data_IF_531121342710
#
_entry.id   IF_531121342710
#
_cell.length_a   1.000
_cell.length_b   1.000
_cell.length_c   1.000
_cell.angle_alpha   90.00
_cell.angle_beta   90.00
_cell.angle_gamma   90.00
#
_symmetry.space_group_name_H-M   'P 1'
#
loop_
_entity.id
_entity.type
_entity.pdbx_description
1 polymer ?
#
# COMPACT_ATOMS: atom_id res chain seq x y z
N UNK A 1 -66.56 36.67 49.06
CA UNK A 1 -66.88 35.49 48.35
C UNK A 1 -66.70 35.35 47.57
N UNK A 2 -65.45 34.99 46.88
CA UNK A 2 -64.95 34.05 45.47
C UNK A 2 -64.62 35.38 44.51
N UNK A 3 -63.48 35.79 44.11
CA UNK A 3 -62.72 35.02 42.97
C UNK A 3 -63.03 35.14 41.67
N UNK A 4 -62.24 35.41 40.82
CA UNK A 4 -60.75 35.81 40.24
C UNK A 4 -60.57 36.45 39.56
N UNK A 5 -59.28 37.31 39.37
CA UNK A 5 -58.41 38.12 38.50
C UNK A 5 -57.22 38.08 37.93
N UNK A 6 -57.13 37.99 36.97
CA UNK A 6 -55.61 37.47 36.11
C UNK A 6 -54.32 37.58 36.78
N UNK A 7 -53.59 37.78 36.94
CA UNK A 7 -52.06 37.88 36.74
C UNK A 7 -51.17 36.76 36.08
N UNK A 8 -50.15 37.60 34.78
CA UNK A 8 -48.99 36.98 34.22
C UNK A 8 -47.95 36.48 34.63
N UNK A 9 -47.29 35.45 34.06
CA UNK A 9 -46.20 35.13 34.64
C UNK A 9 -44.95 34.46 33.43
N UNK A 10 -44.32 35.47 33.21
CA UNK A 10 -43.27 35.07 32.22
C UNK A 10 -42.41 33.59 31.73
N UNK A 11 -42.70 32.84 31.47
CA UNK A 11 -41.51 31.73 31.44
C UNK A 11 -40.79 31.81 30.19
N UNK A 12 -39.43 32.41 30.39
CA UNK A 12 -38.75 32.23 29.41
C UNK A 12 -38.45 30.34 28.86
N UNK A 13 -38.77 30.39 27.89
CA UNK A 13 -38.04 28.98 27.12
C UNK A 13 -36.88 29.20 26.77
N UNK A 14 -36.05 28.93 26.89
CA UNK A 14 -34.38 28.43 26.62
C UNK A 14 -34.87 26.69 26.00
N UNK A 15 -34.79 26.70 24.18
CA UNK A 15 -34.78 26.29 23.61
C UNK A 15 -33.51 25.37 23.64
N UNK A 16 -33.27 24.45 23.76
CA UNK A 16 -32.33 23.40 23.95
C UNK A 16 -31.64 22.62 22.62
N UNK A 17 -30.97 23.19 21.77
CA UNK A 17 -30.86 22.83 20.23
C UNK A 17 -30.02 21.75 20.98
N UNK A 18 -30.22 20.51 20.79
CA UNK A 18 -29.90 19.06 21.47
C UNK A 18 -29.34 18.80 19.70
N UNK A 19 -29.14 18.42 18.40
CA UNK A 19 -28.65 18.29 17.50
C UNK A 19 -27.54 17.76 17.05
N UNK A 20 -26.54 17.41 17.93
CA UNK A 20 -25.53 16.25 17.28
C UNK A 20 -25.86 16.34 15.60
N UNK A 21 -24.96 16.73 14.87
CA UNK A 21 -25.24 15.80 13.59
C UNK A 21 -25.22 14.22 13.74
N UNK A 22 -26.35 13.13 12.90
CA UNK A 22 -26.16 11.70 13.19
C UNK A 22 -25.21 11.41 12.45
N UNK A 23 -23.75 10.49 12.90
CA UNK A 23 -22.59 10.49 12.20
C UNK A 23 -23.30 10.19 10.74
N UNK A 24 -24.37 9.06 10.67
CA UNK A 24 -24.76 8.95 9.34
C UNK A 24 -25.52 10.32 8.47
N UNK A 25 -25.16 11.22 9.02
CA UNK A 25 -25.84 12.37 7.98
C UNK A 25 -24.56 12.93 7.43
N UNK A 26 -23.10 12.56 7.96
CA UNK A 26 -21.89 13.19 8.04
C UNK A 26 -21.31 11.99 6.87
N UNK A 27 -21.71 10.84 6.98
CA UNK A 27 -21.12 9.80 5.89
C UNK A 27 -21.88 9.73 4.61
N UNK A 28 -22.94 9.88 4.84
CA UNK A 28 -24.43 10.06 3.59
C UNK A 28 -23.42 11.47 2.50
N UNK A 29 -22.82 12.47 2.85
CA UNK A 29 -22.52 13.72 2.37
C UNK A 29 -21.51 13.28 1.90
N UNK A 30 -20.73 12.77 2.64
CA UNK A 30 -19.22 12.33 2.09
C UNK A 30 -19.38 11.26 0.96
N UNK A 31 -20.21 10.47 1.56
CA UNK A 31 -19.99 9.37 0.25
C UNK A 31 -20.72 9.50 -0.97
N UNK A 32 -21.28 10.75 -1.38
CA UNK A 32 -21.95 11.30 -2.69
C UNK A 32 -20.74 12.15 -2.78
N UNK A 33 -19.65 12.74 -2.04
CA UNK A 33 -18.47 13.48 -2.73
C UNK A 33 -17.08 12.20 -3.69
N UNK A 34 -16.93 11.19 -2.99
CA UNK A 34 -16.47 10.50 -3.44
C UNK A 34 -16.36 10.19 -4.75
N UNK A 35 -17.23 10.28 -5.55
CA UNK A 35 -17.98 10.21 -7.02
C UNK A 35 -17.28 11.04 -7.87
N UNK A 36 -17.10 12.12 -7.10
CA UNK A 36 -16.50 13.30 -8.44
C UNK A 36 -15.44 14.04 -8.59
N UNK A 37 -13.73 13.18 -7.93
CA UNK A 37 -12.63 14.00 -7.93
C UNK A 37 -11.49 13.49 -8.78
N UNK A 38 -10.68 14.03 -9.45
CA UNK A 38 -9.47 14.50 -9.03
C UNK A 38 -8.54 15.94 -9.81
N UNK A 39 -8.38 16.81 -9.46
CA UNK A 39 -7.60 17.56 -9.30
C UNK A 39 -7.15 18.57 -8.44
N UNK A 40 -5.11 17.78 -8.07
CA UNK A 40 -4.80 18.73 -6.86
C UNK A 40 -3.39 19.24 -6.83
N UNK A 41 -3.31 20.66 -6.75
CA UNK A 41 -1.92 20.58 -5.70
C UNK A 41 -1.56 20.91 -4.13
N UNK A 42 -1.03 20.67 -4.21
CA UNK A 42 -0.16 20.23 -2.65
C UNK A 42 -0.41 21.57 -2.10
N UNK A 43 -1.40 21.64 -1.10
CA UNK A 43 -1.35 23.44 -0.53
C UNK A 43 -1.04 22.76 0.90
N UNK A 44 0.30 23.63 0.70
CA UNK A 44 0.95 23.35 2.66
C UNK A 44 0.07 24.36 3.25
N UNK A 45 -0.94 23.10 3.91
CA UNK A 45 -1.46 23.99 4.99
C UNK A 45 -1.04 24.66 5.84
N UNK A 46 -0.36 25.91 6.36
CA UNK A 46 -0.17 26.97 7.44
C UNK A 46 -1.00 26.09 8.68
N UNK A 47 -0.04 24.96 9.06
CA UNK A 47 -0.64 24.24 10.44
C UNK A 47 0.75 25.16 11.23
N UNK A 48 0.10 25.58 12.55
CA UNK A 48 1.33 26.25 13.50
C UNK A 48 1.52 25.12 14.01
N UNK A 49 3.41 24.93 14.13
CA UNK A 49 4.24 23.96 14.37
C UNK A 49 3.81 23.58 15.54
N UNK A 50 3.28 22.26 15.94
CA UNK A 50 3.23 22.09 17.09
C UNK A 50 4.39 21.86 18.28
N UNK A 51 4.37 22.87 19.22
CA UNK A 51 5.99 22.73 19.64
C UNK A 51 6.05 21.60 20.25
N UNK A 52 6.42 20.61 19.99
CA UNK A 52 6.72 19.26 20.47
C UNK A 52 7.78 19.44 20.91
N UNK A 53 7.88 19.48 22.70
CA UNK A 53 9.10 19.48 23.12
C UNK A 53 9.28 18.09 23.59
N UNK A 54 8.42 17.06 23.46
CA UNK A 54 8.84 16.09 23.22
C UNK A 54 9.27 15.18 21.93
N UNK A 55 10.32 15.40 21.18
CA UNK A 55 10.46 14.56 20.35
C UNK A 55 11.29 13.42 20.31
N UNK A 56 10.22 12.34 19.83
CA UNK A 56 10.78 11.44 19.92
C UNK A 56 12.02 11.15 19.03
N UNK A 57 13.16 10.52 19.58
CA UNK A 57 14.54 10.90 18.54
C UNK A 57 14.06 9.50 17.81
N UNK A 58 14.10 9.15 16.55
CA UNK A 58 13.98 8.03 16.03
C UNK A 58 15.51 7.30 15.86
N UNK A 59 15.08 5.67 15.88
CA UNK A 59 15.77 4.78 15.91
C UNK A 59 16.30 5.22 14.22
N UNK A 60 17.44 5.31 14.49
CA UNK A 60 18.24 5.55 12.97
C UNK A 60 18.96 4.29 12.14
N UNK A 61 18.69 3.94 10.95
CA UNK A 61 19.07 3.34 9.85
C UNK A 61 20.16 3.68 9.90
N UNK A 62 20.94 4.53 10.16
CA UNK A 62 21.82 4.80 10.27
C UNK A 62 23.41 4.30 10.15
N UNK A 63 23.27 3.23 10.79
CA UNK A 63 24.53 2.27 10.83
C UNK A 63 25.00 1.40 9.66
N UNK A 64 23.11 1.10 8.47
CA UNK A 64 23.53 0.51 7.41
C UNK A 64 23.82 0.99 5.79
N UNK A 65 23.93 2.32 6.10
CA UNK A 65 24.55 3.02 5.07
C UNK A 65 25.52 4.17 5.43
N UNK A 66 26.77 4.17 5.24
CA UNK A 66 27.64 5.58 5.28
C UNK A 66 26.98 6.57 4.41
N UNK A 67 25.69 7.28 4.79
CA UNK A 67 25.28 8.48 4.57
C UNK A 67 24.01 7.73 5.23
N UNK A 68 23.25 9.11 6.04
CA UNK A 68 22.15 9.02 6.72
C UNK A 68 21.25 9.00 6.06
N UNK A 69 21.30 10.33 4.57
CA UNK A 69 20.23 10.05 3.74
C UNK A 69 19.34 8.78 2.58
N UNK A 70 20.53 8.28 2.36
CA UNK A 70 20.50 7.08 1.89
C UNK A 70 20.11 5.92 2.88
N UNK A 71 20.15 5.82 4.12
CA UNK A 71 19.65 5.01 5.28
C UNK A 71 17.89 5.54 5.34
N UNK A 72 17.67 6.55 5.42
CA UNK A 72 16.12 7.11 5.48
C UNK A 72 15.57 6.52 4.24
N UNK A 73 15.89 6.72 3.09
CA UNK A 73 15.47 6.27 1.81
C UNK A 73 15.26 4.69 1.97
N UNK A 74 15.77 4.00 2.15
CA UNK A 74 16.36 2.81 1.99
C UNK A 74 15.21 1.62 3.11
N UNK A 75 14.98 2.59 4.16
CA UNK A 75 14.17 2.39 5.73
C UNK A 75 12.57 2.30 4.29
N UNK A 76 12.11 3.40 4.22
CA UNK A 76 11.18 3.95 3.59
C UNK A 76 11.00 2.74 2.72
N UNK A 77 11.95 2.36 1.92
CA UNK A 77 11.46 1.43 0.60
C UNK A 77 11.24 0.04 1.62
N UNK A 78 12.17 -0.35 2.47
CA UNK A 78 12.09 -1.68 2.54
C UNK A 78 10.40 -1.67 2.98
N UNK A 79 10.60 -1.39 3.99
CA UNK A 79 8.73 -1.06 5.11
C UNK A 79 7.86 -1.24 3.98
N UNK A 80 8.41 -0.50 3.24
CA UNK A 80 7.38 -0.57 1.95
C UNK A 80 6.99 -1.68 0.87
N UNK A 81 8.04 -2.27 0.50
CA UNK A 81 8.91 -3.64 0.16
C UNK A 81 8.03 -4.66 0.93
N UNK A 82 8.03 -4.66 2.29
CA UNK A 82 7.56 -5.99 3.03
C UNK A 82 6.07 -5.74 2.44
N UNK A 83 5.72 -4.04 3.11
CA UNK A 83 4.25 -4.23 3.04
C UNK A 83 3.41 -4.75 1.59
N UNK A 84 4.09 -3.92 0.50
CA UNK A 84 4.07 -5.14 -0.70
C UNK A 84 3.99 -6.86 -0.80
N UNK A 85 4.80 -7.34 -0.38
CA UNK A 85 5.19 -8.44 -0.30
C UNK A 85 4.28 -9.44 0.73
N UNK A 86 3.77 -8.73 1.35
CA UNK A 86 2.45 -8.99 2.35
C UNK A 86 1.16 -8.77 1.78
N UNK A 87 1.22 -7.97 0.86
CA UNK A 87 -0.43 -8.06 0.04
C UNK A 87 -0.84 -8.74 -0.53
N UNK A 88 -2.11 -8.83 -0.40
CA UNK A 88 -3.22 -10.05 -0.99
C UNK A 88 -3.90 -9.22 -2.57
N UNK A 89 -3.89 -10.34 -3.12
CA UNK A 89 -4.77 -9.85 -4.47
C UNK A 89 -6.33 -9.41 -4.23
N UNK A 90 -6.59 -8.38 -5.06
CA UNK A 90 -7.45 -7.74 -4.30
C UNK A 90 -7.53 -6.58 -3.59
N UNK A 91 -9.16 -6.33 -3.58
CA UNK A 91 -9.26 -4.97 -3.06
C UNK A 91 -9.31 -4.35 -1.47
N UNK A 92 -9.03 -6.02 -0.82
CA UNK A 92 -9.04 -6.41 0.72
C UNK A 92 -7.51 -6.80 1.04
N UNK A 93 -6.79 -6.65 0.34
CA UNK A 93 -5.52 -7.15 0.82
C UNK A 93 -4.23 -6.48 1.27
N UNK A 94 -5.12 -4.70 1.37
CA UNK A 94 -4.07 -3.86 1.39
C UNK A 94 -3.40 -3.88 3.25
N UNK A 95 -1.90 -4.18 3.22
CA UNK A 95 -0.68 -4.16 4.26
C UNK A 95 -0.32 -2.81 4.87
N UNK A 96 -0.02 -2.53 5.75
CA UNK A 96 0.54 -1.27 6.72
C UNK A 96 1.53 -2.46 7.43
N UNK A 97 3.10 -1.58 7.48
CA UNK A 97 4.13 -2.72 8.28
C UNK A 97 4.92 -1.03 9.07
N UNK A 98 5.22 -2.02 9.96
CA UNK A 98 6.11 -0.96 10.70
C UNK A 98 7.38 -1.74 11.41
N UNK A 99 8.57 -1.18 12.11
CA UNK A 99 9.63 -2.12 12.15
C UNK A 99 10.28 -1.90 13.36
N UNK A 100 10.74 -2.41 14.39
CA UNK A 100 11.03 -2.31 15.71
C UNK A 100 12.43 -2.94 15.72
N UNK A 101 13.00 -1.91 16.59
CA UNK A 101 14.57 -2.78 17.16
C UNK A 101 14.76 -3.08 18.53
N UNK A 102 14.56 -4.53 18.90
CA UNK A 102 15.09 -4.42 20.08
C UNK A 102 16.44 -4.07 20.99
N UNK A 103 15.85 -3.32 21.59
CA UNK A 103 17.17 -2.67 22.43
C UNK A 103 18.43 -4.27 23.21
N UNK A 104 17.53 -4.58 23.59
CA UNK A 104 17.91 -5.85 24.85
C UNK A 104 18.70 -7.20 23.98
N UNK A 105 17.86 -7.40 23.25
CA UNK A 105 18.71 -8.09 22.01
C UNK A 105 19.12 -7.19 20.63
N UNK A 106 20.55 -7.45 21.07
CA UNK A 106 21.63 -6.74 19.64
C UNK A 106 21.20 -7.25 18.58
N UNK A 107 20.89 -6.52 17.55
CA UNK A 107 20.43 -7.32 16.23
C UNK A 107 19.13 -8.32 16.14
N UNK A 108 18.37 -7.86 17.28
CA UNK A 108 16.90 -8.34 16.94
C UNK A 108 15.67 -6.88 16.38
N UNK A 109 15.51 -7.46 15.21
CA UNK A 109 14.42 -6.75 14.40
C UNK A 109 13.15 -7.59 14.67
N UNK A 110 11.77 -6.61 14.82
CA UNK A 110 10.53 -7.16 15.04
C UNK A 110 9.50 -6.27 13.93
N UNK A 111 9.32 -6.63 12.85
CA UNK A 111 8.51 -6.67 11.71
C UNK A 111 6.57 -6.67 12.08
N UNK A 112 6.66 -5.77 12.63
CA UNK A 112 4.66 -5.36 12.47
C UNK A 112 4.42 -5.26 10.88
N UNK A 113 3.35 -6.00 11.53
CA UNK A 113 2.60 -6.46 9.71
C UNK A 113 0.85 -6.34 10.31
N UNK A 114 0.47 -4.88 9.73
CA UNK A 114 -1.27 -5.20 9.62
C UNK A 114 -1.82 -5.44 8.70
N UNK A 115 -2.66 -6.27 8.28
CA UNK A 115 -3.84 -6.65 7.10
C UNK A 115 -5.03 -6.60 7.73
N UNK A 116 -5.46 -6.19 6.18
CA UNK A 116 -7.17 -5.82 6.22
C UNK A 116 -7.45 -7.62 5.50
N UNK A 117 -8.59 -8.46 6.26
CA UNK A 117 -9.06 -9.44 5.56
C UNK A 117 -8.50 -10.60 6.15
N UNK A 118 -8.81 -11.71 6.13
CA UNK A 118 -9.30 -12.99 6.82
C UNK A 118 -8.03 -14.00 7.11
N UNK A 119 -8.57 -14.37 8.43
CA UNK A 119 -7.00 -15.53 9.31
C UNK A 119 -6.61 -16.58 8.47
N UNK A 120 -6.98 -16.42 7.73
CA UNK A 120 -6.72 -18.21 7.26
C UNK A 120 -5.78 -18.67 6.22
N UNK A 121 -5.46 -17.70 5.27
CA UNK A 121 -5.28 -18.34 3.82
C UNK A 121 -3.59 -18.14 3.48
N UNK A 122 -2.61 -17.72 4.32
CA UNK A 122 -1.49 -17.64 4.19
C UNK A 122 -0.43 -17.35 5.50
N UNK A 123 -0.26 -18.66 6.32
CA UNK A 123 0.45 -18.75 7.57
C UNK A 123 1.95 -18.88 6.68
N UNK A 124 1.81 -19.18 5.14
CA UNK A 124 3.58 -19.61 4.56
C UNK A 124 3.95 -18.58 3.97
N UNK A 125 3.90 -17.16 3.84
CA UNK A 125 5.35 -16.44 3.02
C UNK A 125 5.33 -15.44 4.49
N UNK A 126 5.01 -15.58 5.79
CA UNK A 126 5.08 -15.57 6.89
C UNK A 126 6.37 -15.92 7.24
N UNK A 127 6.44 -17.26 7.41
CA UNK A 127 7.27 -18.52 7.69
C UNK A 127 8.40 -18.67 6.83
N UNK A 128 8.13 -18.43 5.62
CA UNK A 128 9.16 -18.50 4.74
C UNK A 128 10.11 -17.76 4.62
N UNK A 129 9.69 -16.20 5.02
CA UNK A 129 10.57 -14.81 5.26
C UNK A 129 11.43 -15.59 6.67
N UNK A 130 10.64 -15.64 7.82
CA UNK A 130 11.25 -16.01 8.81
C UNK A 130 12.49 -16.92 8.65
N UNK A 131 12.15 -18.12 8.25
CA UNK A 131 13.02 -19.19 8.05
C UNK A 131 14.34 -18.83 7.39
N UNK A 132 14.05 -18.05 5.69
CA UNK A 132 14.78 -17.26 4.76
C UNK A 132 16.06 -16.20 6.18
N UNK A 133 15.41 -15.53 6.76
CA UNK A 133 16.06 -14.88 7.69
C UNK A 133 16.90 -15.47 8.73
N UNK A 134 16.59 -16.59 8.96
CA UNK A 134 17.38 -17.40 10.25
C UNK A 134 18.16 -18.91 9.49
N UNK A 135 18.36 -18.69 8.49
CA UNK A 135 18.92 -19.03 7.33
C UNK A 135 20.26 -18.53 6.91
N UNK A 136 21.47 -19.15 7.56
CA UNK A 136 22.84 -18.44 7.53
C UNK A 136 23.62 -19.22 6.20
N UNK A 137 23.13 -20.18 5.63
CA UNK A 137 23.92 -21.66 4.88
C UNK A 137 22.82 -21.11 3.54
N UNK A 138 23.29 -19.63 2.67
CA UNK A 138 23.42 -20.00 1.24
C UNK A 138 23.81 -19.08 0.18
N UNK A 139 24.17 -19.18 -1.07
CA UNK A 139 24.04 -17.93 -1.83
C UNK A 139 22.88 -17.37 -2.52
N UNK A 140 21.91 -17.25 -1.52
CA UNK A 140 20.38 -16.83 -1.81
C UNK A 140 20.08 -15.02 -2.44
N UNK A 141 21.52 -14.76 -2.41
CA UNK A 141 21.10 -13.37 -2.67
C UNK A 141 20.66 -12.93 -3.57
N UNK A 142 20.24 -14.07 -4.97
CA UNK A 142 19.94 -13.88 -6.53
C UNK A 142 18.68 -14.39 -6.30
N UNK A 143 18.16 -13.10 -6.82
CA UNK A 143 16.22 -13.99 -7.55
C UNK A 143 16.34 -14.85 -8.41
N UNK A 144 16.67 -15.78 -8.28
CA UNK A 144 16.62 -17.04 -9.04
C UNK A 144 15.17 -17.95 -9.29
N UNK A 145 14.63 -18.53 -10.02
CA UNK A 145 13.45 -19.60 -9.44
C UNK A 145 13.87 -20.64 -8.70
N UNK A 146 15.01 -20.97 -8.71
CA UNK A 146 15.61 -21.85 -7.51
C UNK A 146 15.58 -21.80 -5.95
N UNK A 147 14.98 -20.00 -5.91
CA UNK A 147 15.05 -19.29 -4.44
C UNK A 147 13.82 -19.75 -3.84
N UNK A 148 13.53 -20.68 -2.98
CA UNK A 148 12.47 -20.75 -2.08
C UNK A 148 11.83 -19.67 -1.92
N UNK A 149 11.75 -18.42 -1.34
CA UNK A 149 11.18 -17.62 -1.32
C UNK A 149 10.79 -16.66 -2.29
N UNK A 150 11.59 -16.44 -3.15
CA UNK A 150 11.30 -15.73 -4.33
C UNK A 150 10.73 -16.44 -5.09
N UNK A 151 10.38 -17.96 -5.27
CA UNK A 151 8.97 -18.49 -6.01
C UNK A 151 7.89 -18.76 -5.17
N UNK A 152 8.29 -18.48 -3.85
CA UNK A 152 6.77 -17.69 -3.03
C UNK A 152 6.49 -16.28 -3.14
N UNK A 153 7.09 -15.67 -2.92
CA UNK A 153 6.70 -14.45 -3.55
C UNK A 153 5.70 -14.56 -5.50
N UNK A 154 6.29 -15.05 -6.26
CA UNK A 154 6.02 -14.90 -7.02
C UNK A 154 4.93 -15.94 -7.85
N UNK A 155 4.34 -16.69 -6.71
CA UNK A 155 3.51 -17.57 -6.47
C UNK A 155 2.41 -17.15 -6.45
N UNK A 156 2.44 -16.26 -5.29
CA UNK A 156 1.70 -15.40 -4.24
C UNK A 156 1.11 -14.25 -4.78
N UNK A 157 2.36 -13.67 -5.83
CA UNK A 157 1.87 -12.21 -6.92
C UNK A 157 1.55 -12.29 -8.15
N UNK A 158 1.51 -13.62 -8.75
CA UNK A 158 0.59 -14.10 -9.75
C UNK A 158 -0.96 -14.08 -10.15
N UNK A 159 -1.64 -14.12 -8.54
CA UNK A 159 -2.68 -13.77 -8.66
C UNK A 159 -2.87 -12.18 -8.60
N UNK A 160 -2.21 -11.66 -8.06
CA UNK A 160 -2.32 -9.66 -8.00
C UNK A 160 -2.21 -9.41 -9.50
N UNK A 161 -0.75 -9.81 -10.21
CA UNK A 161 -0.69 -9.84 -11.37
C UNK A 161 -1.91 -10.02 -12.39
N UNK A 162 -2.52 -11.30 -12.68
CA UNK A 162 -3.12 -11.79 -13.09
C UNK A 162 -4.74 -10.38 -12.95
N UNK A 163 -5.12 -10.19 -11.75
CA UNK A 163 -6.14 -9.58 -11.18
C UNK A 163 -6.04 -8.10 -11.71
N UNK A 164 -4.65 -7.66 -11.61
CA UNK A 164 -4.45 -6.30 -11.88
C UNK A 164 -4.60 -6.37 -13.91
N UNK A 165 -3.92 -7.54 -14.18
CA UNK A 165 -4.31 -7.37 -15.63
C UNK A 165 -5.96 -7.47 -16.19
N UNK A 166 -6.47 -8.01 -15.48
CA UNK A 166 -8.01 -8.69 -16.19
C UNK A 166 -8.89 -7.16 -15.31
N UNK A 167 -8.19 -6.46 -14.68
CA UNK A 167 -9.48 -4.93 -14.16
C UNK A 167 -8.43 -3.82 -15.40
N UNK A 168 -7.27 -4.02 -16.07
CA UNK A 168 -6.68 -3.17 -16.87
C UNK A 168 -8.08 -3.86 -18.07
N UNK A 169 -8.41 -4.48 -18.37
CA UNK A 169 -9.18 -6.06 -19.43
C UNK A 169 -8.19 -5.90 -20.26
N UNK A 170 -6.48 -6.22 -20.06
CA UNK A 170 -5.93 -6.57 -21.29
C UNK A 170 -6.11 -7.98 -21.36
N UNK A 171 -6.51 -8.39 -22.47
CA UNK A 171 -6.24 -10.05 -23.27
C UNK A 171 -5.18 -10.24 -24.16
N UNK A 172 -4.89 -11.21 -24.35
CA UNK A 172 -4.27 -11.93 -25.50
C UNK A 172 -4.27 -10.84 -26.91
N UNK A 173 -5.55 -10.66 -27.08
CA UNK A 173 -5.56 -10.32 -28.60
C UNK A 173 -5.23 -8.81 -27.93
N UNK A 174 -5.57 -7.88 -26.97
CA UNK A 174 -5.38 -6.63 -26.88
C UNK A 174 -4.06 -6.75 -26.75
N UNK A 175 -2.72 -7.63 -26.10
CA UNK A 175 -2.07 -7.00 -26.55
C UNK A 175 -0.97 -7.58 -28.04
N UNK A 176 -1.80 -8.23 -28.45
CA UNK A 176 -1.12 -8.50 -29.31
C UNK A 176 -1.84 -6.82 -30.75
N UNK A 177 -2.70 -6.51 -30.07
CA UNK A 177 -3.17 -5.03 -30.85
C UNK A 177 -2.25 -4.21 -30.09
N UNK A 178 -1.64 -3.88 -29.03
CA UNK A 178 -0.82 -3.25 -28.43
C UNK A 178 0.39 -3.50 -29.14
N UNK A 179 0.95 -4.46 -29.13
CA UNK A 179 2.47 -5.03 -29.84
C UNK A 179 2.18 -4.37 -31.17
N UNK A 180 1.57 -4.45 -31.94
CA UNK A 180 1.03 -3.58 -33.67
C UNK A 180 0.98 -2.35 -33.46
N UNK A 181 0.21 -1.44 -32.25
CA UNK A 181 0.15 0.32 -32.30
C UNK A 181 1.78 0.17 -31.87
N UNK A 182 2.60 -0.53 -31.28
CA UNK A 182 3.87 0.34 -30.75
C UNK A 182 4.59 0.01 -31.76
N UNK A 183 4.86 -0.91 -32.72
CA UNK A 183 5.46 -1.42 -33.88
C UNK A 183 5.91 -0.40 -34.98
N UNK A 184 4.45 -0.01 -35.05
CA UNK A 184 3.91 1.53 -35.95
C UNK A 184 4.46 2.68 -35.70
N UNK A 185 4.26 2.89 -34.23
CA UNK A 185 4.53 4.09 -33.09
C UNK A 185 6.01 4.04 -33.49
N UNK A 186 7.24 2.70 -33.23
CA UNK A 186 8.30 2.92 -33.51
C UNK A 186 8.51 3.24 -35.07
N UNK A 187 8.38 2.54 -36.17
CA UNK A 187 8.39 2.43 -37.65
C UNK A 187 8.17 4.56 -37.76
N UNK A 188 7.24 4.73 -37.66
CA UNK A 188 7.16 6.23 -37.64
C UNK A 188 7.95 7.30 -36.93
N UNK A 189 8.37 6.79 -35.75
CA UNK A 189 9.96 7.87 -35.42
C UNK A 189 11.25 7.37 -36.04
N UNK A 190 11.38 5.89 -36.09
CA UNK A 190 12.39 5.91 -36.74
C UNK A 190 12.59 6.80 -38.29
N UNK A 191 11.56 7.05 -38.63
CA UNK A 191 11.73 7.95 -40.16
C UNK A 191 11.06 9.33 -39.69
N UNK A 192 11.63 9.75 -38.88
CA UNK A 192 11.34 11.20 -38.76
C UNK A 192 13.20 11.16 -38.39
N UNK A 193 13.97 12.31 -38.96
CA UNK A 193 15.18 12.73 -38.56
C UNK A 193 15.92 13.34 -37.99
N UNK A 194 16.54 13.22 -36.44
CA UNK A 194 16.51 14.04 -35.65
C UNK A 194 15.67 13.78 -34.16
N UNK A 195 14.54 13.04 -34.16
CA UNK A 195 13.75 12.31 -33.09
C UNK A 195 15.09 10.65 -31.99
N UNK A 196 15.61 10.91 -31.59
CA UNK A 196 16.30 9.80 -30.98
C UNK A 196 15.43 9.22 -29.66
N UNK A 197 14.45 8.17 -30.03
CA UNK A 197 14.07 7.37 -29.61
C UNK A 197 14.76 6.08 -29.10
N UNK A 198 15.60 5.66 -28.35
CA UNK A 198 16.38 4.55 -28.08
C UNK A 198 16.00 3.59 -28.58
N UNK A 199 16.92 2.68 -29.85
CA UNK A 199 15.92 1.75 -29.87
C UNK A 199 16.30 0.46 -29.05
N UNK A 200 16.99 0.41 -28.00
CA UNK A 200 16.97 -0.47 -26.92
C UNK A 200 15.76 -0.21 -26.25
N UNK A 201 15.30 0.82 -25.82
CA UNK A 201 13.73 0.97 -24.76
C UNK A 201 13.20 0.41 -25.31
N UNK A 202 12.64 0.52 -26.74
CA UNK A 202 11.43 0.47 -27.70
C UNK A 202 11.58 -1.66 -27.96
N UNK A 203 12.64 -1.83 -28.09
CA UNK A 203 12.70 -3.45 -28.00
C UNK A 203 12.78 -4.21 -26.80
N UNK A 204 12.93 -3.09 -25.82
CA UNK A 204 12.33 -4.42 -24.18
C UNK A 204 11.53 -4.06 -24.18
N UNK A 205 10.09 -2.77 -24.23
CA UNK A 205 9.10 -3.31 -24.14
C UNK A 205 7.98 -3.86 -25.32
N UNK A 206 9.03 -4.43 -26.33
CA UNK A 206 8.44 -5.36 -27.04
C UNK A 206 8.76 -6.50 -26.88
N UNK A 207 9.65 -7.13 -25.96
CA UNK A 207 10.33 -8.19 -25.17
C UNK A 207 9.38 -8.33 -24.68
N UNK A 208 8.87 -7.22 -23.27
CA UNK A 208 7.79 -7.54 -22.20
C UNK A 208 6.30 -8.22 -22.80
N UNK A 209 6.48 -7.41 -23.45
CA UNK A 209 4.99 -7.89 -24.37
C UNK A 209 4.71 -9.34 -24.89
N UNK A 210 5.96 -9.85 -25.66
CA UNK A 210 5.53 -10.84 -26.09
C UNK A 210 5.70 -11.93 -24.85
N UNK A 211 6.71 -11.86 -23.93
CA UNK A 211 6.75 -12.44 -22.58
C UNK A 211 5.26 -12.47 -22.16
N UNK A 212 4.62 -10.97 -21.61
CA UNK A 212 3.15 -11.14 -21.32
C UNK A 212 2.52 -11.94 -22.23
N UNK A 213 2.16 -11.79 -22.99
CA UNK A 213 1.71 -12.39 -24.50
C UNK A 213 1.49 -14.20 -23.98
N UNK A 214 2.72 -14.67 -23.95
CA UNK A 214 3.20 -16.01 -23.49
C UNK A 214 2.52 -16.31 -21.99
N UNK A 215 2.51 -15.04 -21.03
CA UNK A 215 1.99 -15.68 -19.63
C UNK A 215 0.67 -15.95 -19.77
N UNK A 216 -0.58 -15.39 -20.95
CA UNK A 216 -2.03 -15.19 -21.28
C UNK A 216 -2.00 -16.58 -21.79
N UNK A 217 -0.92 -17.20 -22.62
CA UNK A 217 -1.09 -18.51 -23.36
C UNK A 217 -1.20 -19.66 -22.39
N UNK A 218 -0.25 -19.32 -21.06
CA UNK A 218 -0.27 -20.52 -20.21
C UNK A 218 -0.96 -20.67 -18.96
N UNK A 219 -2.49 -19.34 -18.67
CA UNK A 219 -2.89 -19.34 -17.61
C UNK A 219 -4.14 -20.05 -18.17
N UNK A 220 -4.73 -21.42 -17.65
CA UNK A 220 -5.81 -21.71 -17.55
C UNK A 220 -7.12 -21.21 -16.45
N UNK A 221 -8.01 -20.78 -16.93
CA UNK A 221 -8.89 -20.40 -16.24
C UNK A 221 -9.06 -21.35 -15.31
N UNK A 222 -8.44 -22.08 -14.05
CA UNK A 222 -8.39 -22.95 -12.98
C UNK A 222 -8.96 -22.35 -11.84
N UNK A 223 -10.21 -22.93 -11.32
CA UNK A 223 -10.74 -22.24 -10.38
C UNK A 223 -9.95 -22.44 -8.64
N UNK A 224 -10.18 -21.08 -8.28
CA UNK A 224 -8.93 -20.88 -6.98
C UNK A 224 -8.89 -21.63 -6.07
N UNK A 225 -9.95 -22.93 -6.28
CA UNK A 225 -10.10 -24.07 -5.27
C UNK A 225 -8.79 -25.45 -5.51
N UNK A 226 -8.34 -25.43 -7.03
CA UNK A 226 -7.67 -26.48 -7.53
C UNK A 226 -5.74 -25.84 -7.42
N UNK A 227 -5.77 -24.40 -7.58
CA UNK A 227 -4.81 -23.79 -7.12
C UNK A 227 -3.37 -24.32 -6.08
N UNK A 228 -4.04 -24.90 -5.42
CA UNK A 228 -3.21 -24.80 -4.32
C UNK A 228 -2.19 -26.47 -4.58
N UNK A 229 -2.25 -26.90 -5.54
CA UNK A 229 -1.42 -28.59 -5.34
C UNK A 229 -0.41 -28.72 -5.90
N UNK A 230 0.07 -28.04 -7.35
CA UNK A 230 1.81 -27.93 -8.10
C UNK A 230 1.89 -26.29 -8.52
N UNK A 231 3.24 -26.03 -7.70
CA UNK A 231 3.77 -24.74 -8.24
C UNK A 231 4.43 -25.45 -10.60
N UNK A 232 3.83 -24.61 -11.20
CA UNK A 232 3.91 -24.93 -12.60
C UNK A 232 6.00 -24.14 -12.51
N UNK A 233 6.63 -24.87 -12.71
CA UNK A 233 8.08 -24.18 -12.92
C UNK A 233 7.89 -23.44 -14.07
N UNK A 234 7.98 -23.62 -15.02
CA UNK A 234 8.03 -22.76 -16.25
C UNK A 234 7.17 -21.67 -16.19
N UNK A 235 5.84 -21.79 -15.49
CA UNK A 235 5.22 -20.45 -15.13
C UNK A 235 5.75 -19.54 -14.53
N UNK A 236 6.83 -20.00 -13.11
CA UNK A 236 7.45 -19.56 -12.40
C UNK A 236 8.83 -18.41 -13.21
N UNK A 237 9.68 -19.36 -13.68
CA UNK A 237 10.30 -18.96 -15.18
C UNK A 237 10.16 -17.95 -15.53
N UNK A 238 8.89 -18.10 -16.38
CA UNK A 238 8.42 -16.90 -17.10
C UNK A 238 7.73 -15.76 -16.47
N UNK A 239 7.60 -15.52 -14.66
CA UNK A 239 7.17 -14.98 -14.22
C UNK A 239 8.21 -13.87 -13.83
N UNK A 240 9.41 -14.79 -13.45
CA UNK A 240 10.80 -14.50 -13.04
C UNK A 240 11.39 -13.80 -14.58
N UNK A 241 11.24 -13.82 -15.49
CA UNK A 241 11.41 -13.30 -16.51
C UNK A 241 10.99 -12.05 -17.13
N UNK A 242 9.76 -12.02 -17.00
CA UNK A 242 8.97 -10.91 -17.05
C UNK A 242 9.11 -9.57 -15.47
N UNK A 243 9.55 -10.23 -14.69
CA UNK A 243 9.51 -9.11 -13.33
C UNK A 243 11.15 -8.43 -14.03
N UNK A 244 12.23 -9.81 -14.57
CA UNK A 244 12.95 -8.86 -14.48
C UNK A 244 13.58 -8.17 -15.82
N UNK A 245 13.00 -8.53 -16.81
CA UNK A 245 12.84 -7.07 -17.75
C UNK A 245 12.15 -5.69 -17.17
N UNK A 246 11.17 -5.41 -17.19
CA UNK A 246 10.44 -4.52 -16.40
C UNK A 246 10.86 -4.15 -15.49
N UNK A 247 12.05 -4.84 -14.49
CA UNK A 247 12.68 -3.86 -14.03
C UNK A 247 13.80 -3.56 -13.87
N UNK A 248 14.83 -4.69 -15.06
CA UNK A 248 16.43 -3.47 -15.81
C UNK A 248 15.44 -2.59 -16.82
N UNK A 249 14.49 -2.39 -17.40
CA UNK A 249 14.18 -1.45 -18.14
C UNK A 249 13.87 -0.32 -17.35
N UNK A 250 13.05 0.17 -16.56
CA UNK A 250 12.62 0.90 -15.15
C UNK A 250 13.82 1.75 -14.49
N UNK A 251 14.84 0.81 -13.97
CA UNK A 251 15.85 0.70 -13.51
C UNK A 251 16.95 1.57 -13.82
N UNK A 252 16.81 1.28 -15.79
CA UNK A 252 18.00 2.02 -16.52
C UNK A 252 17.80 2.92 -17.23
N UNK A 253 16.27 3.39 -17.39
CA UNK A 253 15.73 3.90 -18.43
C UNK A 253 14.55 4.61 -17.99
N UNK A 254 13.77 4.65 -16.70
CA UNK A 254 12.67 5.46 -16.46
C UNK A 254 11.99 6.21 -16.62
N UNK A 255 12.68 7.62 -16.77
CA UNK A 255 12.53 8.54 -17.23
C UNK A 255 12.49 8.48 -18.76
N UNK A 256 12.96 8.12 -19.33
CA UNK A 256 13.39 7.98 -20.76
C UNK A 256 11.67 7.34 -21.29
N UNK A 257 11.95 5.53 -20.61
CA UNK A 257 10.36 4.69 -20.94
C UNK A 257 9.47 5.89 -20.52
N UNK A 258 9.13 5.96 -19.49
CA UNK A 258 7.85 7.13 -18.93
C UNK A 258 7.52 8.34 -19.72
N UNK A 259 8.42 9.02 -20.61
CA UNK A 259 8.41 9.94 -21.38
C UNK A 259 7.64 9.62 -22.78
N UNK A 260 8.60 8.46 -23.35
CA UNK A 260 8.41 7.82 -24.61
C UNK A 260 6.83 7.01 -24.35
N UNK A 261 6.12 6.66 -22.69
CA UNK A 261 4.68 6.03 -23.19
C UNK A 261 3.91 7.28 -22.83
N UNK A 262 4.33 8.26 -22.17
CA UNK A 262 3.31 9.28 -22.08
C UNK A 262 3.44 10.16 -23.56
N UNK A 263 4.44 10.19 -24.75
CA UNK A 263 4.58 10.72 -25.78
C UNK A 263 3.42 9.78 -26.73
N UNK A 264 3.84 8.77 -26.53
CA UNK A 264 2.58 7.81 -27.31
C UNK A 264 0.99 7.92 -27.13
N UNK A 265 1.37 8.09 -25.55
CA UNK A 265 -0.41 8.67 -24.32
C UNK A 265 -0.93 9.55 -25.31
N UNK A 266 -0.02 10.51 -25.56
CA UNK A 266 -0.73 12.13 -26.07
C UNK A 266 -0.62 11.92 -27.48
N UNK A 267 0.19 11.58 -28.53
CA UNK A 267 -0.19 11.18 -29.92
C UNK A 267 -1.24 11.26 -29.95
N UNK A 268 -2.41 12.95 -30.51
CA UNK A 268 -3.77 13.04 -31.16
C UNK A 268 -4.53 11.97 -31.62
N UNK A 269 -3.48 11.25 -32.85
CA UNK A 269 -4.27 10.25 -33.43
C UNK A 269 -4.68 8.95 -32.88
N UNK A 270 -4.09 8.99 -31.64
CA UNK A 270 -4.25 7.43 -31.48
C UNK A 270 -6.18 7.33 -30.90
N UNK A 271 -6.67 6.44 -31.05
CA UNK A 271 -7.77 6.07 -31.14
C UNK A 271 -8.29 6.20 -29.04
N UNK A 272 -8.88 6.98 -28.25
CA UNK A 272 -9.20 7.14 -27.28
C UNK A 272 -9.06 5.43 -26.53
N UNK A 273 -8.91 4.36 -27.18
CA UNK A 273 -8.75 3.03 -26.70
C UNK A 273 -7.40 2.47 -26.55
N UNK A 274 -6.48 3.43 -26.98
CA UNK A 274 -5.24 3.08 -27.20
C UNK A 274 -4.00 3.90 -26.32
N UNK A 275 -4.73 4.99 -26.24
CA UNK A 275 -4.32 5.77 -24.89
C UNK A 275 -4.20 5.24 -23.80
N UNK A 276 -5.61 4.67 -23.19
CA UNK A 276 -6.24 3.38 -22.12
C UNK A 276 -5.71 2.51 -22.02
N UNK A 277 -4.96 1.34 -22.98
CA UNK A 277 -4.28 0.36 -23.45
C UNK A 277 -2.89 0.75 -22.85
N UNK A 278 -1.78 1.58 -23.32
CA UNK A 278 -1.03 2.13 -22.84
C UNK A 278 -1.07 2.76 -21.49
N UNK A 279 -1.49 3.12 -20.89
CA UNK A 279 -1.72 3.73 -19.59
C UNK A 279 -1.61 2.48 -18.47
N UNK A 280 -2.01 1.80 -19.04
CA UNK A 280 -2.75 0.36 -18.64
C UNK A 280 -1.45 -0.40 -18.42
N UNK A 281 -0.45 -0.83 -19.68
CA UNK A 281 0.61 -1.58 -19.89
C UNK A 281 1.46 -0.62 -18.64
N UNK A 282 1.25 0.95 -18.95
CA UNK A 282 2.62 1.21 -17.87
C UNK A 282 2.35 1.12 -16.85
N UNK A 283 0.93 1.16 -16.05
CA UNK A 283 0.81 0.49 -14.48
C UNK A 283 1.13 -1.14 -14.63
N UNK A 284 1.19 -1.67 -15.27
CA UNK A 284 1.13 -3.37 -15.23
C UNK A 284 2.98 -3.70 -15.03
N UNK A 285 3.39 -2.73 -15.65
CA UNK A 285 5.05 -3.04 -15.78
C UNK A 285 5.69 -2.24 -14.50
N UNK A 286 5.45 -1.28 -14.03
CA UNK A 286 5.59 -0.68 -12.70
C UNK A 286 4.92 -1.75 -11.77
N UNK A 287 4.27 -2.08 -11.37
CA UNK A 287 3.51 -3.35 -10.68
C UNK A 287 4.19 -4.30 -10.77
N UNK A 288 4.88 -4.75 -11.87
CA UNK A 288 5.88 -6.16 -12.13
C UNK A 288 7.03 -5.73 -11.42
N UNK A 289 7.78 -4.69 -11.95
CA UNK A 289 9.19 -4.21 -11.41
C UNK A 289 8.93 -4.12 -10.00
N UNK A 290 8.33 -3.61 -9.54
CA UNK A 290 7.42 -3.50 -8.07
C UNK A 290 7.92 -4.36 -7.17
N UNK A 291 7.65 -5.32 -7.47
CA UNK A 291 8.32 -6.98 -6.53
C UNK A 291 9.44 -7.14 -6.49
N UNK A 292 10.11 -7.57 -7.82
CA UNK A 292 11.58 -7.54 -8.08
C UNK A 292 12.68 -6.47 -7.12
N UNK A 293 11.70 -5.28 -7.36
CA UNK A 293 12.21 -4.41 -6.50
C UNK A 293 12.15 -4.32 -5.09
N UNK A 294 11.05 -4.80 -4.68
CA UNK A 294 10.85 -5.33 -3.33
C UNK A 294 11.74 -6.33 -2.67
N UNK A 295 12.04 -7.86 -3.42
CA UNK A 295 12.92 -8.74 -3.41
C UNK A 295 13.84 -7.89 -2.74
N UNK A 296 14.72 -7.07 -3.40
CA UNK A 296 15.77 -6.96 -3.26
C UNK A 296 16.13 -5.57 -2.13
N UNK A 297 15.15 -4.90 -2.02
CA UNK A 297 15.68 -4.34 -0.57
C UNK A 297 15.58 -5.05 0.76
N UNK A 298 14.64 -6.15 0.64
CA UNK A 298 14.56 -7.28 1.43
C UNK A 298 16.45 -7.91 1.61
N UNK A 299 16.83 -7.99 0.35
CA UNK A 299 17.98 -8.85 0.17
C UNK A 299 19.04 -8.01 0.83
N UNK A 300 19.16 -6.54 0.30
CA UNK A 300 19.99 -5.83 0.96
C UNK A 300 19.83 -5.53 2.25
N UNK A 301 18.69 -5.81 2.95
CA UNK A 301 18.14 -5.68 4.58
C UNK A 301 18.66 -7.01 5.24
N UNK A 302 18.63 -7.80 4.52
CA UNK A 302 19.52 -9.31 5.03
C UNK A 302 20.58 -9.37 5.47
N UNK A 303 21.50 -8.64 4.03
CA UNK A 303 22.74 -8.68 4.02
C UNK A 303 23.44 -7.44 4.85
N UNK A 304 22.96 -6.31 5.03
CA UNK A 304 23.58 -5.13 6.15
C UNK A 304 23.29 -5.56 7.27
N UNK A 305 22.10 -6.60 7.69
CA UNK A 305 22.19 -6.72 9.11
C UNK A 305 23.01 -7.76 9.38
N UNK A 306 23.33 -9.13 8.30
CA UNK A 306 24.84 -9.97 8.98
C UNK A 306 23.79 -11.14 9.72
N UNK A 307 23.88 -11.43 11.12
CA UNK A 307 23.68 -12.12 11.84
C UNK A 307 21.93 -11.80 12.40
N UNK A 308 21.51 -10.38 12.46
CA UNK A 308 20.15 -10.08 12.79
C UNK A 308 19.38 -10.70 12.09
N UNK A 309 18.40 -11.45 13.53
CA UNK A 309 16.86 -12.16 13.36
C UNK A 309 15.86 -11.24 13.47
N UNK A 310 14.80 -11.08 12.14
CA UNK A 310 13.93 -10.56 11.86
C UNK A 310 12.86 -11.46 12.21
N UNK A 311 12.00 -10.71 13.47
CA UNK A 311 10.93 -11.33 13.81
C UNK A 311 9.59 -11.07 13.18
N UNK A 312 8.75 -11.62 12.74
CA UNK A 312 7.41 -10.93 12.12
C UNK A 312 6.29 -11.02 12.76
N UNK A 313 5.60 -9.87 13.58
CA UNK A 313 4.51 -9.97 14.35
C UNK A 313 3.02 -9.39 13.57
N UNK A 314 2.43 -10.85 13.51
CA UNK A 314 0.88 -9.90 12.87
C UNK A 314 -0.13 -9.73 13.37
N UNK A 315 -0.34 -8.35 13.19
CA UNK A 315 -1.12 -7.09 14.29
C UNK A 315 -2.44 -8.28 14.35
N UNK A 316 -3.66 -8.50 15.49
CA UNK A 316 -4.55 -9.19 15.43
C UNK A 316 -5.49 -7.62 14.81
N UNK A 317 -6.93 -8.37 14.44
CA UNK A 317 -7.80 -7.09 13.86
C UNK A 317 -8.15 -6.63 14.36
N UNK A 318 -9.11 -7.18 16.48
CA UNK A 318 -9.44 -6.62 17.25
C UNK A 318 -8.26 -5.74 17.72
N UNK A 319 -8.46 -4.29 17.91
CA UNK A 319 -7.68 -3.18 18.85
C UNK A 319 -8.16 -3.37 20.53
N UNK A 320 -9.67 -4.70 20.42
CA UNK A 320 -10.14 -4.15 21.81
C UNK A 320 -9.41 -5.49 23.00
N UNK A 321 -8.36 -5.77 22.89
CA UNK A 321 -8.06 -6.40 24.12
C UNK A 321 -6.91 -6.69 24.75
N UNK A 322 -5.87 -5.54 25.16
CA UNK A 322 -4.11 -5.41 25.29
C UNK A 322 -3.97 -6.58 25.82
N UNK A 323 -3.87 -8.25 25.79
CA UNK A 323 -3.22 -8.80 25.87
C UNK A 323 -2.65 -10.13 24.45
N UNK A 324 -2.10 -9.30 24.02
CA UNK A 324 -1.23 -9.26 23.35
C UNK A 324 -0.52 -11.02 23.99
N UNK A 325 -1.29 -12.13 23.68
CA UNK A 325 -0.69 -13.50 23.72
C UNK A 325 0.69 -14.00 22.81
N UNK A 326 1.71 -13.58 22.76
CA UNK A 326 2.84 -14.11 22.48
C UNK A 326 2.57 -15.68 21.69
N UNK A 327 2.36 -15.80 20.40
CA UNK A 327 1.75 -17.11 20.35
C UNK A 327 2.57 -17.77 20.02
N UNK A 328 3.05 -18.52 20.45
CA UNK A 328 4.26 -19.72 20.97
C UNK A 328 3.51 -20.13 20.44
N UNK A 329 4.37 -20.92 19.01
CA UNK A 329 3.79 -21.80 18.21
C UNK A 329 2.89 -22.98 18.75
N UNK A 330 2.66 -23.68 19.93
CA UNK A 330 2.46 -25.16 19.96
C UNK A 330 1.12 -25.63 18.84
N UNK A 331 1.50 -26.57 18.34
CA UNK A 331 1.10 -27.29 17.67
C UNK A 331 0.06 -28.26 18.13
N UNK A 332 -1.58 -27.65 18.98
CA UNK A 332 -2.34 -28.44 19.01
C UNK A 332 -2.83 -28.99 17.99
N UNK A 333 -3.29 -30.05 17.68
CA UNK A 333 -4.14 -31.00 17.12
C UNK A 333 -5.37 -30.76 17.30
N UNK A 334 -6.41 -30.84 16.35
CA UNK A 334 -7.73 -30.43 16.75
C UNK A 334 -8.16 -31.84 16.82
N UNK A 335 -9.21 -32.58 18.27
CA UNK A 335 -9.27 -33.78 17.93
C UNK A 335 -11.39 -32.93 18.51
N UNK A 336 -12.19 -33.67 17.11
CA UNK A 336 -13.53 -33.38 16.78
C UNK A 336 -14.70 -33.06 18.17
N UNK A 337 -15.54 -32.53 17.66
CA UNK A 337 -17.23 -32.84 17.49
C UNK A 337 -17.49 -32.14 19.13
N UNK A 338 -18.40 -31.51 19.20
CA UNK A 338 -19.99 -31.77 19.34
C UNK A 338 -20.73 -30.30 19.58
N UNK A 339 -21.91 -30.11 18.97
CA UNK A 339 -22.89 -29.84 18.89
C UNK A 339 -22.92 -28.48 19.99
N UNK A 340 -23.78 -27.06 19.89
CA UNK A 340 -24.64 -26.37 19.90
C UNK A 340 -25.01 -25.33 19.49
N UNK A 341 -26.07 -25.48 18.27
CA UNK A 341 -26.70 -24.19 17.96
C UNK A 341 -27.34 -23.55 19.05
N UNK A 342 -27.06 -22.12 18.93
CA UNK A 342 -27.63 -20.86 19.86
C UNK A 342 -27.99 -19.95 19.20
N UNK A 343 -28.61 -19.62 18.54
CA UNK A 343 -29.13 -18.12 18.19
C UNK A 343 -29.01 -17.04 19.03
N UNK A 344 -27.47 -15.95 18.47
CA UNK A 344 -27.69 -14.76 19.18
C UNK A 344 -27.55 -13.70 17.79
N UNK A 345 -28.23 -13.09 16.93
CA UNK A 345 -28.34 -12.54 16.37
C UNK A 345 -27.87 -10.99 17.02
N UNK A 346 -27.36 -10.00 15.94
CA UNK A 346 -26.54 -9.03 16.74
C UNK A 346 -25.42 -8.48 17.59
N UNK A 347 -24.48 -9.69 17.54
CA UNK A 347 -22.58 -9.17 18.10
C UNK A 347 -22.17 -9.46 16.83
N UNK A 348 -21.96 -8.96 16.02
CA UNK A 348 -21.30 -9.43 14.22
C UNK A 348 -19.52 -8.99 15.53
N UNK A 349 -18.97 -9.72 15.60
CA UNK A 349 -17.33 -9.23 15.84
C UNK A 349 -16.62 -8.86 15.03
N UNK A 350 -16.92 -10.12 13.89
CA UNK A 350 -15.74 -9.53 12.89
C UNK A 350 -15.91 -8.41 11.65
N UNK A 351 -16.53 -7.31 11.93
CA UNK A 351 -16.78 -5.96 11.12
C UNK A 351 -15.45 -4.98 11.28
N UNK A 352 -14.62 -5.23 11.72
CA UNK A 352 -13.19 -4.65 12.17
C UNK A 352 -12.70 -4.34 10.64
N UNK A 353 -13.39 -2.89 10.47
CA UNK A 353 -12.80 -2.25 9.71
C UNK A 353 -12.09 -1.25 9.16
N UNK A 354 -11.44 -1.12 10.45
CA UNK A 354 -10.24 -0.51 10.65
C UNK A 354 -9.05 -0.79 9.71
N UNK A 355 -8.56 0.23 9.05
CA UNK A 355 -7.36 0.67 8.23
C UNK A 355 -6.23 -0.06 8.94
N UNK A 356 -5.02 -0.50 7.86
CA UNK A 356 -3.87 -1.57 8.57
C UNK A 356 -3.06 0.11 9.22
N UNK A 357 -3.26 0.98 8.50
CA UNK A 357 -2.69 2.21 9.36
C UNK A 357 -2.91 2.47 10.82
N UNK A 358 -4.08 2.43 10.82
CA UNK A 358 -5.24 2.78 12.09
C UNK A 358 -4.23 1.72 12.91
N UNK A 359 -4.17 0.51 13.36
CA UNK A 359 -3.72 -0.92 13.16
C UNK A 359 -2.37 -0.46 13.89
N UNK A 360 -1.22 -0.68 13.04
CA UNK A 360 -0.09 0.05 13.59
C UNK A 360 0.17 1.24 14.18
N UNK A 361 -0.57 2.13 14.05
CA UNK A 361 -1.32 3.42 14.89
C UNK A 361 -1.74 3.13 16.66
N UNK A 362 -2.58 2.18 16.37
CA UNK A 362 -3.29 1.82 17.96
C UNK A 362 -1.88 0.79 18.20
N UNK A 363 -0.97 -0.05 18.15
CA UNK A 363 0.56 -0.63 18.65
C UNK A 363 0.78 0.46 18.99
N UNK A 364 1.04 1.72 17.78
CA UNK A 364 2.60 2.80 18.47
C UNK A 364 2.34 3.47 19.67
N UNK A 365 0.94 3.77 19.90
CA UNK A 365 0.40 4.70 21.00
C UNK A 365 0.39 3.76 21.89
N UNK A 366 0.19 2.37 21.93
CA UNK A 366 0.25 1.71 23.08
C UNK A 366 1.37 1.09 23.70
N UNK A 367 2.87 1.22 22.82
CA UNK A 367 4.08 1.22 23.35
C UNK A 367 5.28 1.87 23.66
N UNK A 368 5.42 1.65 24.66
CA UNK A 368 5.81 3.26 25.53
C UNK A 368 7.90 3.06 25.34
N UNK A 369 7.69 2.01 23.95
CA UNK A 369 9.41 2.59 23.43
C UNK A 369 9.11 2.72 22.18
N UNK A 370 7.81 3.53 21.59
CA UNK A 370 7.98 4.59 20.65
C UNK A 370 9.56 4.82 19.92
N UNK A 371 10.92 5.00 20.80
CA UNK A 371 11.92 5.62 20.50
C UNK A 371 12.59 4.65 19.38
N UNK A 372 11.81 2.99 19.51
CA UNK A 372 12.74 1.81 18.54
C UNK A 372 12.08 1.35 17.59
N UNK A 373 11.18 2.16 17.60
CA UNK A 373 10.29 1.95 16.05
C UNK A 373 11.52 3.00 14.99
N UNK A 374 11.23 2.78 13.51
CA UNK A 374 11.68 3.34 12.60
C UNK A 374 10.66 4.15 12.03
N UNK A 375 11.05 5.80 12.05
CA UNK A 375 9.98 6.79 12.12
C UNK A 375 9.51 6.75 10.52
N UNK A 376 9.12 5.41 9.90
CA UNK A 376 8.25 5.57 9.02
C UNK A 376 7.27 4.61 8.66
N UNK A 377 6.14 4.40 8.27
CA UNK A 377 5.12 3.19 7.86
C UNK A 377 5.34 3.09 7.00
N UNK A 378 5.54 1.88 6.65
CA UNK A 378 5.26 0.88 4.91
C UNK A 378 3.80 0.96 4.81
N UNK A 379 3.46 1.14 3.37
CA UNK A 379 2.26 0.86 3.36
C UNK A 379 1.87 -0.18 1.65
N UNK A 380 1.60 -0.96 1.65
CA UNK A 380 1.10 -1.48 0.07
C UNK A 380 0.50 -0.66 -0.65
N UNK A 381 -0.03 0.44 -0.16
CA UNK A 381 -0.48 0.93 -1.41
C UNK A 381 -0.33 2.73 -0.77
N UNK A 382 -0.88 3.38 -1.28
CA UNK A 382 -0.96 5.23 -0.60
C UNK A 382 -1.76 5.29 0.48
N UNK A 383 -1.99 5.63 1.79
CA UNK A 383 -2.63 5.83 2.95
C UNK A 383 -3.93 6.65 2.61
N UNK A 384 -4.87 6.20 2.47
CA UNK A 384 -6.39 6.77 2.81
C UNK A 384 -6.18 8.02 3.31
N UNK A 385 -6.77 9.52 2.90
CA UNK A 385 -6.94 10.58 3.53
C UNK A 385 -6.90 10.91 4.78
N UNK A 386 -8.37 10.19 5.45
CA UNK A 386 -8.15 9.82 6.96
C UNK A 386 -6.80 9.30 7.65
N UNK A 387 -6.14 8.36 7.18
CA UNK A 387 -4.85 7.17 7.49
C UNK A 387 -4.36 8.06 7.67
N UNK A 388 -3.86 9.17 6.62
CA UNK A 388 -2.37 9.88 6.29
C UNK A 388 -2.72 11.38 7.23
N UNK A 389 -4.12 11.63 7.72
CA UNK A 389 -3.79 13.11 8.58
C UNK A 389 -4.29 12.29 10.01
N UNK A 390 -4.31 11.50 10.01
CA UNK A 390 -5.00 11.02 11.71
C UNK A 390 -3.18 10.51 11.70
N UNK A 391 -2.47 9.75 11.50
CA UNK A 391 -1.20 9.57 11.80
C UNK A 391 -0.23 10.46 12.01
N UNK A 392 -0.14 11.49 10.77
CA UNK A 392 0.65 12.63 10.62
C UNK A 392 0.17 13.63 12.22
N UNK A 393 -1.05 13.16 12.76
CA UNK A 393 -1.00 14.49 13.86
C UNK A 393 -0.85 13.44 15.26
N UNK A 394 -0.97 12.35 15.03
CA UNK A 394 -1.16 11.44 16.28
C UNK A 394 0.27 10.84 16.69
N UNK A 395 0.64 10.49 15.81
CA UNK A 395 2.22 10.11 15.22
C UNK A 395 3.59 10.99 14.28
N UNK A 396 3.30 11.93 14.99
CA UNK A 396 4.22 12.98 14.06
C UNK A 396 5.64 12.76 13.87
N UNK A 397 6.46 11.95 14.82
CA UNK A 397 7.44 11.21 14.62
C UNK A 397 7.52 10.49 13.29
N UNK A 398 6.60 9.85 12.81
CA UNK A 398 6.43 8.58 11.68
C UNK A 398 6.11 9.46 10.51
N UNK A 399 7.11 8.91 9.78
CA UNK A 399 6.53 9.43 7.60
C UNK A 399 5.89 8.06 7.16
N UNK A 400 4.85 8.34 5.79
CA UNK A 400 4.59 7.52 5.34
C UNK A 400 4.59 8.42 3.42
N UNK A 401 3.84 6.94 2.81
CA UNK A 401 3.84 6.95 1.59
C UNK A 401 2.74 8.92 1.48
N UNK A 402 2.77 9.37 0.44
CA UNK A 402 1.53 10.21 -0.07
C UNK A 402 0.18 9.74 -0.26
N UNK A 403 -0.72 10.69 0.85
CA UNK A 403 -2.15 10.03 0.20
C UNK A 403 -2.65 9.61 -0.95
N UNK A 404 -3.32 8.88 -1.10
CA UNK A 404 -3.94 8.34 -2.80
C UNK A 404 -4.88 9.40 -2.74
N UNK A 405 -5.54 9.82 -1.30
CA UNK A 405 -6.88 10.93 -0.77
C UNK A 405 -8.18 10.60 -1.42
N UNK A 406 -8.24 9.21 -1.18
CA UNK A 406 -9.64 8.83 -1.11
C UNK A 406 -10.32 8.61 0.33
N UNK A 407 -11.66 9.07 0.34
CA UNK A 407 -12.35 8.71 1.51
C UNK A 407 -12.98 7.43 1.86
N UNK A 408 -12.90 6.87 2.45
CA UNK A 408 -14.19 5.89 2.70
C UNK A 408 -14.74 5.64 3.46
N UNK A 409 -15.99 5.51 3.05
CA UNK A 409 -17.59 5.70 4.41
C UNK A 409 -17.28 4.59 5.69
N UNK A 410 -16.68 3.92 5.27
CA UNK A 410 -16.14 2.50 6.37
C UNK A 410 -15.09 2.71 7.27
N UNK A 411 -14.66 3.72 7.20
CA UNK A 411 -12.79 4.43 7.89
C UNK A 411 -13.63 4.23 9.42
N UNK A 412 -12.66 3.70 10.88
CA UNK A 412 -13.23 3.82 12.10
C UNK A 412 -11.96 4.21 12.32
N UNK A 413 -12.26 5.28 13.47
CA UNK A 413 -10.71 5.86 14.36
C UNK A 413 -10.58 4.18 15.38
N UNK A 414 -9.23 4.42 15.21
CA UNK A 414 -8.65 3.12 16.16
C UNK A 414 -9.14 3.34 17.63
N UNK A 415 -10.05 2.55 18.19
CA UNK A 415 -9.80 2.33 19.56
C UNK A 415 -8.86 2.93 20.27
N UNK A 416 -8.88 3.83 20.79
CA UNK A 416 -7.77 4.62 21.81
C UNK A 416 -7.79 4.02 23.18
N UNK A 417 -6.99 3.73 23.67
CA UNK A 417 -7.11 3.88 25.29
C UNK A 417 -7.65 5.35 25.71
N UNK A 418 -8.40 5.72 26.61
CA UNK A 418 -8.81 6.74 26.76
C UNK A 418 -8.30 7.77 28.00
N UNK A 419 -6.75 8.18 27.18
CA UNK A 419 -5.97 9.05 27.83
C UNK A 419 -6.20 10.46 26.92
N UNK A 420 -6.01 11.75 28.21
CA UNK A 420 -6.72 12.95 27.85
C UNK A 420 -5.50 13.62 26.94
N UNK A 421 -4.58 13.01 26.64
CA UNK A 421 -3.80 13.50 25.57
C UNK A 421 -4.01 12.87 24.50
N UNK A 422 -4.58 11.58 24.10
CA UNK A 422 -4.76 11.61 22.90
C UNK A 422 -6.38 11.58 22.58
N UNK A 423 -7.11 12.08 23.04
CA UNK A 423 -8.31 12.68 23.32
C UNK A 423 -8.27 14.53 22.30
N UNK A 424 -7.32 15.01 23.26
CA UNK A 424 -6.75 16.18 22.83
C UNK A 424 -6.31 16.31 21.49
N UNK A 425 -5.28 15.57 21.35
CA UNK A 425 -4.45 15.31 19.74
C UNK A 425 -5.39 14.63 18.60
N UNK A 426 -6.83 13.67 19.08
CA UNK A 426 -7.83 13.21 18.02
C UNK A 426 -8.74 14.27 17.86
N UNK A 427 -9.06 15.06 18.83
CA UNK A 427 -9.22 16.37 18.66
C UNK A 427 -9.34 17.22 17.81
N UNK A 428 -8.32 17.73 17.59
CA UNK A 428 -7.30 18.30 16.94
C UNK A 428 -7.65 17.36 15.22
N UNK A 429 -7.48 16.74 14.97
CA UNK A 429 -7.93 15.95 13.69
C UNK A 429 -8.77 15.88 13.51
N UNK A 430 -9.70 15.79 14.31
CA UNK A 430 -11.32 16.36 13.64
C UNK A 430 -11.38 17.08 13.33
N UNK A 431 -11.04 17.96 13.90
CA UNK A 431 -11.45 19.63 13.68
C UNK A 431 -10.89 19.89 12.18
N UNK A 432 -9.56 19.67 11.91
CA UNK A 432 -8.75 19.59 10.67
C UNK A 432 -9.42 18.95 9.72
N UNK A 433 -9.90 17.82 10.04
CA UNK A 433 -10.91 17.10 9.04
C UNK A 433 -12.34 18.19 8.13
N UNK A 434 -12.84 18.25 9.59
CA UNK A 434 -13.92 19.07 9.36
C UNK A 434 -14.10 20.36 8.86
N UNK A 435 -12.52 21.35 9.17
CA UNK A 435 -12.53 22.37 8.15
C UNK A 435 -11.36 22.29 6.31
N UNK A 436 -11.03 20.84 6.47
CA UNK A 436 -10.77 20.71 5.22
C UNK A 436 -12.06 19.92 4.15
N UNK A 437 -12.78 19.23 4.44
CA UNK A 437 -13.97 18.75 4.19
C UNK A 437 -14.74 20.16 3.39
N UNK A 438 -14.80 20.84 4.77
CA UNK A 438 -15.61 22.44 4.15
C UNK A 438 -15.21 23.19 3.31
N UNK A 439 -13.43 23.50 3.19
CA UNK A 439 -12.74 24.08 1.97
C UNK A 439 -13.11 23.21 0.85
N UNK A 440 -12.89 21.71 0.94
CA UNK A 440 -13.16 21.16 -0.28
C UNK A 440 -14.86 21.19 -0.55
N UNK A 441 -15.82 20.86 -0.01
CA UNK A 441 -17.31 21.64 -0.49
C UNK A 441 -17.29 22.87 -1.24
N UNK A 442 -16.59 23.91 -0.76
CA UNK A 442 -16.56 25.36 -0.84
C UNK A 442 -15.94 25.30 -2.66
N UNK A 443 -15.10 24.83 -3.15
CA UNK A 443 -14.31 24.39 -3.81
C UNK A 443 -14.91 23.93 -4.81
N UNK A 444 -15.62 22.58 -4.16
CA UNK A 444 -16.23 22.10 -5.19
C UNK A 444 -17.35 22.86 -6.14
N UNK A 445 -18.07 23.99 -5.25
CA UNK A 445 -19.39 25.31 -5.49
C UNK A 445 -18.43 25.97 -6.50
N UNK A 446 -17.10 25.89 -6.65
CA UNK A 446 -16.90 27.07 -7.55
C UNK A 446 -16.24 26.28 -8.93
N UNK A 447 -15.75 25.21 -8.85
CA UNK A 447 -15.05 24.36 -10.12
C UNK A 447 -16.00 23.68 -10.72
N UNK A 448 -16.99 23.03 -10.32
CA UNK A 448 -18.49 22.12 -11.22
C UNK A 448 -18.83 23.56 -11.96
N UNK A 449 -18.13 25.05 -12.47
CA UNK A 449 -18.66 25.70 -13.82
C UNK A 449 -17.37 25.45 -14.87
N UNK A 450 -16.09 24.23 -14.54
CA UNK A 450 -15.06 24.20 -15.47
C UNK A 450 -14.76 22.87 -15.35
N UNK A 451 -15.00 21.94 -16.31
CA UNK A 451 -14.64 20.89 -15.82
C UNK A 451 -13.95 20.11 -17.40
N UNK A 452 -13.21 19.68 -17.66
CA UNK A 452 -12.32 18.71 -18.46
C UNK A 452 -11.42 17.86 -17.48
N UNK A 453 -11.47 16.97 -18.39
CA UNK A 453 -10.44 15.60 -18.55
C UNK A 453 -10.18 14.42 -16.84
N UNK A 454 -10.81 13.73 -17.06
CA UNK A 454 -9.70 13.01 -15.81
C UNK A 454 -8.69 12.62 -15.66
N UNK A 455 -8.09 12.72 -14.81
CA UNK A 455 -6.79 12.48 -14.21
C UNK A 455 -7.19 10.82 -13.27
N UNK A 456 -6.85 9.89 -14.00
CA UNK A 456 -7.09 8.54 -13.47
C UNK A 456 -6.18 8.13 -12.20
N UNK A 457 -6.45 7.37 -11.50
CA UNK A 457 -5.43 6.35 -10.32
C UNK A 457 -4.41 6.12 -10.16
N UNK A 458 -3.70 6.54 -10.98
CA UNK A 458 -2.29 6.26 -11.50
C UNK A 458 -0.86 6.47 -10.43
N UNK A 459 -1.17 7.15 -9.55
CA UNK A 459 -0.04 8.42 -9.09
C UNK A 459 0.96 7.80 -8.12
N UNK A 460 0.43 6.36 -7.43
CA UNK A 460 0.64 5.49 -6.22
C UNK A 460 2.15 4.92 -6.79
N UNK A 461 1.94 3.92 -7.67
CA UNK A 461 2.67 3.02 -7.90
C UNK A 461 4.11 3.47 -8.64
N UNK A 462 4.11 4.23 -9.40
CA UNK A 462 5.10 5.01 -10.48
C UNK A 462 5.96 5.83 -9.22
N UNK A 463 5.44 6.29 -8.41
CA UNK A 463 6.02 7.06 -7.13
C UNK A 463 7.04 6.65 -6.30
N UNK A 464 6.98 5.38 -6.17
CA UNK A 464 7.35 4.41 -5.41
C UNK A 464 8.59 3.45 -5.96
N UNK A 465 8.96 3.79 -7.21
CA UNK A 465 10.03 2.63 -7.68
C UNK A 465 11.20 4.02 -7.75
N UNK A 466 11.56 4.35 -6.68
CA UNK A 466 13.20 5.61 -6.46
C UNK A 466 13.90 4.65 -5.84
N UNK A 467 14.35 2.82 -5.87
CA UNK A 467 15.37 2.62 -5.17
C UNK A 467 15.94 1.76 -6.44
N UNK A 468 17.35 2.54 -6.98
CA UNK A 468 18.22 2.07 -8.45
C UNK A 468 18.75 1.10 -7.85
N UNK A 469 19.66 -0.14 -8.33
CA UNK A 469 20.23 -1.05 -7.45
C UNK A 469 21.41 -0.16 -7.72
N UNK A 470 21.97 -0.53 -6.09
CA UNK A 470 23.05 -0.87 -5.91
C UNK A 470 24.16 -1.23 -6.72
N UNK A 471 25.81 -0.75 -6.42
CA UNK A 471 26.77 -1.82 -7.35
C UNK A 471 26.84 -3.36 -7.03
N UNK A 472 26.83 -3.68 -5.48
CA UNK A 472 26.33 -5.24 -4.80
C UNK A 472 25.73 -5.75 -5.72
N UNK A 473 24.22 -5.32 -6.14
CA UNK A 473 23.13 -6.06 -6.94
C UNK A 473 23.54 -5.72 -8.39
N UNK A 474 24.67 -5.27 -8.50
CA UNK A 474 24.25 -5.52 -10.45
C UNK A 474 25.73 -6.63 -10.57
N UNK A 475 26.03 -6.74 -9.53
CA UNK A 475 27.49 -7.85 -9.35
C UNK A 475 26.46 -9.11 -9.10
N UNK A 476 25.57 -9.07 -8.44
CA UNK A 476 24.69 -10.43 -7.35
C UNK A 476 24.10 -10.69 -9.17
N UNK A 477 23.90 -10.23 -10.31
CA UNK A 477 23.10 -10.51 -11.95
C UNK A 477 24.14 -10.66 -12.60
N UNK A 478 24.99 -10.02 -12.52
CA UNK A 478 26.38 -10.44 -13.67
C UNK A 478 27.25 -11.82 -13.84
N UNK A 479 26.70 -12.40 -12.79
CA UNK A 479 27.59 -13.76 -12.47
C UNK A 479 26.03 -14.87 -12.92
#
# INVERSE_FOLDING_TARGET
>A
MSSTGNDQQEHFNLGVLSGTPTLNKFYTKIHDLSCTRQQQAEIELDIPELESNDQLKPCEIGSLAGNVESADILAKNLLDSFALIFARPGPKGVVATAIKRTNEEHDTYTLLVARNGERNSSFSITEEINNWFTDREDDVNIPKPQNRLWSHILQTYRLSISEDIKKVGLSKEKIVDIQRDIKVLIQEETSLPGQCVSPEISRSILEILDSLSTFFSIEPMVSISQRKKEINPEFIKLLDTVTRQCFLLLESHENETRALLEKWILKEEAHSRSKLRLDKLRQIMYTIANYRRAWYDIVRFKINLGSATLRIKLLPRSTGSSRVEDIEIQREIPKGEDDQESSSAYQNPDNDMSHCEMKILGFLLGDDSASDFFSYIGCSKGPCWLCYHTLKYMAPAFKMRKSHLKLYASWRVPQFQEGEKDQKRFSKVLHLLDKEITRQLEQTVQESRKRDVRMADVIDMESTFLSPRTESMRRLEGN
#
